data_IF_594439035406
#
_entry.id   IF_594439035406
#
_cell.length_a   1.000
_cell.length_b   1.000
_cell.length_c   1.000
_cell.angle_alpha   90.00
_cell.angle_beta   90.00
_cell.angle_gamma   90.00
#
_symmetry.space_group_name_H-M   'P 1'
#
loop_
_entity.id
_entity.type
_entity.pdbx_description
1 polymer ?
#
# COMPACT_ATOMS: atom_id res chain seq x y z
N UNK A 1 -3.74 6.62 1.59
CA UNK A 1 -4.26 7.12 0.06
C UNK A 1 -4.96 5.57 -0.77
N UNK A 2 -5.74 6.10 -1.63
CA UNK A 2 -6.38 5.07 -2.56
C UNK A 2 -4.95 4.19 -2.96
N UNK A 3 -4.22 4.78 -3.44
CA UNK A 3 -2.68 4.26 -4.02
C UNK A 3 -2.93 4.81 -5.80
N UNK A 4 -3.55 4.40 -6.53
CA UNK A 4 -3.71 5.05 -8.04
C UNK A 4 -3.43 6.13 -8.68
N UNK A 5 -3.76 7.19 -7.84
CA UNK A 5 -3.84 8.77 -7.99
C UNK A 5 -3.20 9.40 -6.79
N UNK A 6 -1.78 9.95 -7.05
CA UNK A 6 -1.30 10.72 -6.15
C UNK A 6 -0.42 11.76 -6.77
N UNK A 7 0.26 12.61 -6.12
CA UNK A 7 1.60 13.40 -6.87
C UNK A 7 2.56 13.38 -5.82
N UNK A 8 3.64 13.27 -6.10
CA UNK A 8 4.77 14.02 -4.95
C UNK A 8 6.25 13.83 -5.67
N UNK A 9 6.70 15.05 -5.02
CA UNK A 9 8.11 15.65 -5.69
C UNK A 9 8.75 13.90 -5.73
N UNK A 10 10.02 14.29 -6.71
CA UNK A 10 10.34 13.14 -6.67
C UNK A 10 11.47 12.84 -5.96
N UNK A 11 12.13 14.04 -5.86
CA UNK A 11 13.36 13.65 -4.56
C UNK A 11 13.17 13.04 -3.60
N UNK A 12 11.93 13.65 -3.04
CA UNK A 12 11.10 13.00 -1.61
C UNK A 12 10.36 12.02 -2.06
N UNK A 13 9.85 11.31 -3.01
CA UNK A 13 9.37 10.38 -3.12
C UNK A 13 10.76 8.72 -3.72
N UNK A 14 11.97 9.07 -3.68
CA UNK A 14 13.22 8.52 -3.51
C UNK A 14 14.00 8.13 -2.56
N UNK A 15 13.74 9.73 -1.66
CA UNK A 15 14.72 9.68 -0.11
C UNK A 15 13.57 9.14 1.03
N UNK A 16 12.40 8.88 0.28
CA UNK A 16 11.45 7.65 1.36
C UNK A 16 11.81 6.29 0.59
N UNK A 17 12.61 5.82 -0.10
CA UNK A 17 13.04 4.48 -0.53
C UNK A 17 12.09 4.40 -1.68
N UNK A 18 11.19 5.25 -2.15
CA UNK A 18 10.23 4.16 -3.99
C UNK A 18 9.52 2.95 -3.18
N UNK A 19 8.39 2.81 -3.86
CA UNK A 19 7.77 0.78 -3.18
C UNK A 19 9.08 -0.02 -2.97
N UNK A 20 8.03 -0.60 -2.12
CA UNK A 20 9.23 -1.70 -1.71
C UNK A 20 9.12 -2.83 -3.06
N UNK A 21 9.93 -3.26 -3.68
CA UNK A 21 10.73 -3.82 -4.52
C UNK A 21 10.08 -5.31 -4.68
N UNK A 22 10.26 -5.80 -3.50
CA UNK A 22 9.43 -7.25 -2.97
C UNK A 22 7.84 -7.43 -3.18
N UNK A 23 7.04 -6.57 -2.96
CA UNK A 23 6.08 -6.65 -3.18
C UNK A 23 5.66 -7.00 -5.18
N UNK A 24 4.50 -7.99 -5.05
CA UNK A 24 4.14 -8.68 -6.55
C UNK A 24 2.70 -7.85 -6.58
N UNK A 25 2.73 -7.37 -8.23
CA UNK A 25 1.27 -7.62 -8.99
C UNK A 25 0.06 -6.26 -8.43
N UNK A 26 0.16 -6.27 -6.98
CA UNK A 26 -1.51 -5.95 -7.00
C UNK A 26 -1.92 -6.05 -5.16
N UNK A 27 -1.48 -4.88 -4.79
CA UNK A 27 -1.83 -4.37 -3.31
C UNK A 27 -0.86 -4.30 -2.12
N UNK A 28 -1.09 -3.33 -1.44
CA UNK A 28 -0.64 -3.12 0.03
C UNK A 28 0.85 -1.48 -0.29
N UNK A 29 0.55 -1.67 -1.30
CA UNK A 29 2.02 -0.34 -1.59
C UNK A 29 1.17 0.85 -1.56
N UNK A 30 0.01 0.91 -2.10
CA UNK A 30 -0.96 2.28 -1.28
C UNK A 30 -0.91 2.37 0.36
N UNK A 31 -1.32 1.50 1.02
CA UNK A 31 -1.07 1.62 2.36
C UNK A 31 0.69 1.60 3.22
N UNK A 32 1.48 1.09 2.63
CA UNK A 32 3.01 1.16 2.63
C UNK A 32 3.31 2.33 2.45
N UNK A 33 3.18 2.82 1.65
CA UNK A 33 3.66 4.45 1.41
C UNK A 33 3.05 4.95 2.09
N UNK A 34 1.74 5.08 2.34
CA UNK A 34 0.89 6.02 3.62
C UNK A 34 1.73 5.61 4.65
N UNK A 35 1.70 4.96 5.43
CA UNK A 35 2.22 4.63 6.92
C UNK A 35 3.73 4.98 6.57
N UNK A 36 4.67 5.21 5.96
CA UNK A 36 5.87 5.42 5.42
C UNK A 36 5.98 6.83 5.46
N UNK A 37 4.91 7.63 5.13
CA UNK A 37 5.19 8.82 4.45
C UNK A 37 4.86 9.65 5.82
N UNK A 38 3.25 9.26 6.69
CA UNK A 38 3.13 9.20 7.60
C UNK A 38 4.13 9.63 8.88
N UNK A 39 4.83 8.43 9.37
CA UNK A 39 5.67 7.86 9.96
C UNK A 39 7.29 8.53 9.96
N UNK A 40 7.66 8.52 8.66
CA UNK A 40 8.76 9.32 8.35
C UNK A 40 9.00 10.51 8.16
N UNK A 41 7.66 11.57 8.42
CA UNK A 41 7.90 13.29 8.65
C UNK A 41 7.10 13.60 7.64
N UNK A 42 6.84 13.15 6.75
CA UNK A 42 5.61 13.80 5.61
C UNK A 42 4.40 13.80 5.90
N UNK A 43 3.62 14.49 5.42
CA UNK A 43 2.02 14.07 5.12
C UNK A 43 1.70 13.40 3.67
N UNK A 44 0.09 13.33 3.98
CA UNK A 44 -0.95 12.80 3.03
C UNK A 44 -2.17 13.64 2.86
N UNK A 45 -2.17 14.21 1.84
CA UNK A 45 -3.06 15.70 1.82
C UNK A 45 -4.24 15.01 0.47
N UNK A 46 -5.47 15.37 0.94
CA UNK A 46 -6.78 15.19 -0.04
C UNK A 46 -7.01 16.59 -0.30
N UNK A 47 -6.50 17.30 -2.00
CA UNK A 47 -6.80 18.05 -2.23
C UNK A 47 -8.40 18.63 -3.13
N UNK A 48 -9.20 19.08 -2.32
CA UNK A 48 -10.43 19.10 -2.91
C UNK A 48 -11.07 19.87 -4.03
N UNK A 49 -9.88 20.90 -4.70
CA UNK A 49 -9.98 21.02 -6.18
C UNK A 49 -9.69 20.51 -7.29
N UNK A 50 -8.98 19.19 -6.90
CA UNK A 50 -8.55 18.25 -8.02
C UNK A 50 -9.06 17.36 -7.91
N UNK A 51 -10.01 17.16 -9.14
CA UNK A 51 -10.83 16.04 -9.11
C UNK A 51 -10.49 14.89 -10.57
N UNK A 52 -10.54 14.00 -10.56
CA UNK A 52 -9.72 12.72 -11.35
C UNK A 52 -11.01 11.58 -11.31
N UNK A 53 -11.88 11.14 -12.33
CA UNK A 53 -12.90 9.92 -11.83
C UNK A 53 -11.81 8.84 -12.28
N UNK A 54 -12.04 8.19 -11.78
CA UNK A 54 -11.36 6.47 -11.66
C UNK A 54 -13.03 5.79 -11.97
N UNK A 55 -12.66 4.63 -13.16
CA UNK A 55 -13.71 3.70 -13.53
C UNK A 55 -13.54 2.76 -12.30
N UNK A 56 -14.08 2.28 -11.20
CA UNK A 56 -13.81 1.26 -10.27
C UNK A 56 -14.41 -0.24 -10.93
N UNK A 57 -13.63 -1.15 -11.08
CA UNK A 57 -14.04 -2.30 -11.71
C UNK A 57 -15.09 -3.41 -10.75
N UNK A 58 -15.47 -4.23 -11.03
CA UNK A 58 -16.13 -5.09 -10.16
C UNK A 58 -15.52 -6.21 -9.78
N UNK A 59 -14.56 -6.33 -10.43
CA UNK A 59 -13.25 -7.24 -9.95
C UNK A 59 -12.18 -7.65 -11.28
N UNK A 60 -11.05 -8.00 -10.84
CA UNK A 60 -9.48 -8.03 -11.44
C UNK A 60 -10.10 -8.67 -13.34
N UNK A 61 -9.88 -7.78 -13.91
CA UNK A 61 -9.84 -8.70 -15.35
C UNK A 61 -8.67 -9.07 -15.97
N UNK A 62 -7.92 -9.50 -15.15
CA UNK A 62 -6.79 -10.33 -15.12
C UNK A 62 -6.73 -11.40 -14.53
N UNK A 63 -6.26 -12.91 -14.88
CA UNK A 63 -5.71 -13.73 -14.16
C UNK A 63 -5.04 -13.39 -12.91
N UNK A 64 -5.58 -12.85 -11.67
CA UNK A 64 -4.26 -13.30 -10.55
C UNK A 64 -4.06 -14.11 -10.36
N UNK A 65 -2.77 -14.26 -10.22
CA UNK A 65 -1.84 -15.63 -9.87
C UNK A 65 -2.73 -16.70 -8.67
N UNK A 66 -2.69 -17.91 -8.85
CA UNK A 66 -3.20 -18.92 -7.62
C UNK A 66 -2.93 -18.49 -6.40
N UNK A 67 -1.40 -17.89 -5.86
CA UNK A 67 -1.01 -17.44 -5.10
C UNK A 67 -1.82 -15.96 -4.52
N UNK A 68 -2.14 -16.06 -3.09
CA UNK A 68 -2.78 -14.72 -2.98
C UNK A 68 -1.74 -13.67 -2.66
N UNK A 69 -1.45 -12.96 -3.35
CA UNK A 69 -0.69 -11.78 -3.90
C UNK A 69 -0.71 -10.55 -2.62
N UNK A 70 -2.41 -10.53 -2.29
CA UNK A 70 -2.66 -9.06 -1.62
C UNK A 70 -1.76 -9.62 -0.16
N UNK A 71 -2.54 -10.61 0.47
CA UNK A 71 -2.09 -11.03 1.65
C UNK A 71 -0.38 -11.51 1.80
N UNK A 72 0.51 -11.99 1.12
CA UNK A 72 1.89 -11.89 0.67
C UNK A 72 2.17 -10.38 0.59
N UNK A 73 1.36 -9.47 0.25
CA UNK A 73 1.95 -7.56 0.44
C UNK A 73 1.89 -6.80 1.61
N UNK A 74 0.36 -7.06 2.09
CA UNK A 74 0.23 -7.00 3.62
C UNK A 74 0.71 -7.62 4.22
N UNK A 75 1.51 -8.40 4.15
CA UNK A 75 2.27 -9.48 5.61
C UNK A 75 3.53 -8.67 5.58
N UNK A 76 4.33 -8.30 4.60
CA UNK A 76 5.15 -7.65 4.21
C UNK A 76 5.35 -6.48 4.87
N UNK A 77 4.07 -5.16 4.44
CA UNK A 77 4.12 -3.85 5.17
C UNK A 77 4.18 -4.02 6.83
N UNK A 78 3.10 -5.17 6.94
CA UNK A 78 3.03 -5.47 8.71
C UNK A 78 3.91 -5.94 9.18
N UNK A 79 5.29 -6.46 8.59
CA UNK A 79 6.45 -6.88 9.60
C UNK A 79 7.15 -5.57 9.56
N UNK A 80 7.31 -4.33 8.54
CA UNK A 80 8.11 -3.40 8.90
C UNK A 80 7.31 -2.27 9.49
N UNK A 81 6.25 -1.81 9.33
CA UNK A 81 5.42 -0.41 9.54
C UNK A 81 4.19 -0.97 10.95
N UNK A 82 3.56 -2.03 11.00
CA UNK A 82 2.88 -2.35 12.07
C UNK A 82 2.88 -2.25 13.46
N UNK A 83 4.64 -2.37 13.91
CA UNK A 83 5.05 -3.02 14.75
C UNK A 83 4.28 -4.04 15.60
N UNK A 84 4.10 -3.94 16.96
CA UNK A 84 3.06 -4.79 18.00
C UNK A 84 1.40 -4.87 17.12
N UNK A 85 0.98 -4.21 16.77
CA UNK A 85 -0.56 -3.93 15.58
C UNK A 85 -0.37 -5.26 14.81
N UNK A 86 0.83 -5.58 14.45
CA UNK A 86 0.70 -6.58 13.48
C UNK A 86 0.24 -7.96 13.96
N UNK A 87 -0.06 -8.05 15.53
CA UNK A 87 -0.81 -9.22 15.87
C UNK A 87 -2.32 -9.01 15.67
N UNK A 88 -2.52 -7.53 15.28
CA UNK A 88 -3.74 -7.24 14.60
C UNK A 88 -3.95 -7.71 13.18
N UNK A 89 -3.27 -8.04 12.51
CA UNK A 89 -3.36 -8.19 11.02
C UNK A 89 -3.16 -10.28 11.32
N UNK A 90 -2.52 -10.84 11.72
CA UNK A 90 -2.36 -11.97 11.83
C UNK A 90 -3.50 -12.35 12.90
N UNK A 91 -4.35 -11.72 13.91
CA UNK A 91 -5.47 -12.13 14.42
C UNK A 91 -6.80 -12.47 13.21
N UNK A 92 -6.87 -12.29 12.47
CA UNK A 92 -7.66 -12.08 10.93
C UNK A 92 -7.16 -12.95 9.72
N UNK A 93 -5.82 -12.81 9.65
CA UNK A 93 -5.02 -13.62 8.26
C UNK A 93 -3.96 -14.53 9.30
N UNK A 94 -4.47 -15.43 9.88
CA UNK A 94 -3.41 -16.50 10.38
C UNK A 94 -2.59 -17.71 9.39
N UNK A 95 -3.37 -17.68 8.41
CA UNK A 95 -2.77 -18.04 6.89
C UNK A 95 -1.08 -17.32 6.59
N UNK A 96 -0.89 -16.68 7.07
CA UNK A 96 0.03 -15.60 6.95
C UNK A 96 0.80 -15.53 8.11
N UNK A 97 0.56 -15.95 9.57
CA UNK A 97 1.61 -16.12 10.71
C UNK A 97 2.93 -16.85 10.73
#
# INVERSE_FOLDING_TARGET
MAGGLFAADREYFFHLGGYDSGMEIWGGENLELSFRTWMCGGSLEFVPCSHVGHIFRAGHPYNMTTKDVHGYNSARLAEVWLDDYKRLYYHFRGDWK
#
